data_IF_822018310158
#
_entry.id   IF_822018310158
#
_cell.length_a   1.000
_cell.length_b   1.000
_cell.length_c   1.000
_cell.angle_alpha   90.00
_cell.angle_beta   90.00
_cell.angle_gamma   90.00
#
_symmetry.space_group_name_H-M   'P 1'
#
loop_
_entity.id
_entity.type
_entity.pdbx_description
1 polymer ?
#
# COMPACT_ATOMS: atom_id res chain seq x y z
N UNK A 1 46.49 24.11 -30.43
CA UNK A 1 45.86 22.86 -30.38
C UNK A 1 46.36 22.07 -29.88
N UNK A 2 46.03 21.54 -28.50
CA UNK A 2 45.08 19.93 -28.46
C UNK A 2 46.59 18.70 -27.96
N UNK A 3 46.29 18.19 -27.15
CA UNK A 3 45.10 18.37 -26.18
C UNK A 3 45.49 17.09 -25.13
N UNK A 4 44.96 17.30 -23.66
CA UNK A 4 44.28 16.62 -23.38
C UNK A 4 44.57 15.40 -22.64
N UNK A 5 45.24 14.84 -21.46
CA UNK A 5 45.66 14.02 -20.35
C UNK A 5 44.46 13.09 -20.40
N UNK A 6 44.45 11.89 -20.93
CA UNK A 6 43.63 11.24 -20.22
C UNK A 6 43.73 10.30 -19.25
N UNK A 7 42.81 10.82 -18.41
CA UNK A 7 42.10 9.97 -17.14
C UNK A 7 41.06 9.23 -17.70
N UNK A 8 40.88 8.10 -17.24
CA UNK A 8 39.79 7.53 -16.91
C UNK A 8 40.09 6.04 -16.85
N UNK A 9 40.48 5.44 -15.32
CA UNK A 9 40.38 3.99 -15.23
C UNK A 9 39.33 3.48 -15.71
N UNK A 10 38.94 2.56 -16.55
CA UNK A 10 38.03 1.33 -16.69
C UNK A 10 37.52 0.88 -15.10
N UNK A 11 36.35 1.33 -14.27
CA UNK A 11 36.15 0.91 -13.42
C UNK A 11 35.14 0.22 -13.71
N UNK A 12 34.92 -1.26 -14.02
CA UNK A 12 33.85 -2.43 -13.63
C UNK A 12 33.55 -2.45 -12.64
N UNK A 13 32.40 -1.44 -12.68
CA UNK A 13 31.45 -1.30 -11.38
C UNK A 13 30.93 -2.29 -11.42
N UNK A 14 30.79 -3.03 -10.55
CA UNK A 14 29.51 -3.88 -10.82
C UNK A 14 28.00 -3.17 -11.21
N UNK A 15 27.37 -3.43 -11.86
CA UNK A 15 26.05 -2.64 -11.96
C UNK A 15 25.60 -2.76 -10.52
N UNK A 16 24.56 -1.33 -10.00
CA UNK A 16 23.85 -1.97 -8.58
C UNK A 16 23.47 -3.26 -9.11
N UNK A 17 23.17 -4.10 -7.97
CA UNK A 17 22.01 -4.98 -7.91
C UNK A 17 21.13 -4.68 -7.78
N UNK A 18 20.07 -4.68 -8.50
CA UNK A 18 18.80 -3.95 -8.39
C UNK A 18 18.00 -4.76 -7.14
N UNK A 19 18.78 -4.48 -5.71
CA UNK A 19 18.65 -4.95 -4.40
C UNK A 19 16.95 -5.15 -4.42
N UNK A 20 16.80 -6.30 -4.36
CA UNK A 20 15.20 -6.68 -4.19
C UNK A 20 14.71 -5.43 -3.13
N UNK A 21 13.27 -4.10 -3.89
CA UNK A 21 13.19 -3.57 -2.97
C UNK A 21 12.68 -4.72 -2.13
N UNK A 22 12.18 -4.23 -0.30
CA UNK A 22 12.08 -4.94 0.88
C UNK A 22 10.50 -5.20 0.72
N UNK A 23 9.72 -6.53 0.34
CA UNK A 23 8.31 -6.45 0.29
C UNK A 23 7.36 -5.59 1.21
N UNK A 24 7.56 -4.70 2.30
CA UNK A 24 6.34 -3.90 2.57
C UNK A 24 6.79 -2.63 2.89
N UNK A 25 8.25 -2.45 1.87
CA UNK A 25 8.39 -1.23 0.81
C UNK A 25 7.95 -0.86 -0.36
N UNK A 26 7.14 -1.87 -0.86
CA UNK A 26 6.79 -1.91 -2.49
C UNK A 26 5.12 -1.63 -1.79
N UNK A 27 4.50 -0.82 -3.22
CA UNK A 27 3.59 -0.23 -2.67
C UNK A 27 2.47 -0.96 -2.57
N UNK A 28 1.15 -0.04 -2.93
CA UNK A 28 -0.10 -1.00 -2.61
C UNK A 28 -0.53 -1.25 -3.74
N UNK A 29 -1.04 -1.93 -4.20
CA UNK A 29 -1.35 -2.38 -5.51
C UNK A 29 -2.89 -2.61 -5.53
N UNK A 30 -3.72 -2.61 -6.66
CA UNK A 30 -5.62 -2.53 -6.73
C UNK A 30 -5.34 -4.22 -6.46
N UNK A 31 -4.86 -5.46 -6.65
CA UNK A 31 -4.98 -6.44 -6.10
C UNK A 31 -4.78 -7.13 -5.16
N UNK A 32 -4.06 -6.07 -4.20
CA UNK A 32 -3.47 -5.99 -2.36
C UNK A 32 -5.32 -5.64 -1.43
N UNK A 33 -5.69 -4.53 -2.57
CA UNK A 33 -7.04 -3.49 -1.79
C UNK A 33 -8.17 -4.87 -2.33
N UNK A 34 -8.34 -5.39 -3.19
CA UNK A 34 -9.60 -6.14 -3.69
C UNK A 34 -9.30 -7.64 -2.73
N UNK A 35 -7.63 -8.25 -2.65
CA UNK A 35 -7.87 -9.35 -1.90
C UNK A 35 -8.18 -8.95 0.03
N UNK A 36 -7.42 -7.76 0.68
CA UNK A 36 -7.99 -7.21 1.87
C UNK A 36 -9.43 -7.02 2.17
N UNK A 37 -10.04 -6.73 0.84
CA UNK A 37 -11.75 -6.06 1.34
C UNK A 37 -12.19 -6.95 1.20
N UNK A 38 -11.80 -8.41 0.61
CA UNK A 38 -12.85 -9.68 0.89
C UNK A 38 -12.23 -10.22 2.46
N UNK A 39 -11.26 -10.23 3.10
CA UNK A 39 -10.93 -10.72 4.44
C UNK A 39 -11.61 -9.88 5.54
N UNK A 40 -12.02 -9.17 5.00
CA UNK A 40 -11.83 -8.17 6.64
C UNK A 40 -13.33 -8.34 6.77
N UNK A 41 -13.86 -8.86 8.19
CA UNK A 41 -15.31 -8.78 8.91
C UNK A 41 -15.88 -7.28 8.92
N UNK A 42 -17.03 -7.22 8.84
CA UNK A 42 -17.96 -5.84 8.60
C UNK A 42 -17.52 -5.59 10.07
N UNK A 43 -17.20 -5.69 11.50
CA UNK A 43 -17.11 -5.04 12.71
C UNK A 43 -15.75 -4.04 12.58
N UNK A 44 -15.30 -4.27 11.30
CA UNK A 44 -14.19 -3.42 11.16
C UNK A 44 -13.83 -2.20 10.31
N UNK A 45 -15.75 -1.80 10.05
CA UNK A 45 -16.00 -0.76 9.10
C UNK A 45 -15.22 0.41 9.82
N UNK A 46 -15.79 0.60 11.05
CA UNK A 46 -15.52 2.00 12.10
C UNK A 46 -14.37 2.16 12.20
N UNK A 47 -13.21 1.10 13.13
CA UNK A 47 -11.68 1.13 13.33
C UNK A 47 -11.40 1.65 11.96
N UNK A 48 -11.14 0.85 10.98
CA UNK A 48 -10.65 1.10 9.40
C UNK A 48 -10.70 2.55 9.46
N UNK A 49 -12.49 2.85 9.10
CA UNK A 49 -11.80 4.53 8.29
C UNK A 49 -10.99 5.78 9.35
N UNK A 50 -11.55 5.27 10.43
CA UNK A 50 -10.71 5.81 11.25
C UNK A 50 -9.19 5.99 10.97
N UNK A 51 -8.80 4.55 11.08
CA UNK A 51 -7.34 4.85 11.24
C UNK A 51 -6.71 5.21 9.70
N UNK A 52 -7.05 5.49 8.88
CA UNK A 52 -7.21 5.48 7.37
C UNK A 52 -7.26 6.94 7.29
N UNK A 53 -7.70 7.68 8.96
CA UNK A 53 -8.00 9.56 8.86
C UNK A 53 -8.53 10.11 7.48
N UNK A 54 -9.83 8.66 7.04
CA UNK A 54 -11.26 9.70 6.32
C UNK A 54 -12.24 10.07 7.00
N UNK A 55 -12.92 11.25 6.65
CA UNK A 55 -13.69 11.65 7.44
C UNK A 55 -14.72 11.14 7.62
N UNK A 56 -15.63 11.12 8.27
CA UNK A 56 -16.92 10.45 8.85
C UNK A 56 -18.40 10.32 7.30
N UNK A 57 -17.96 11.60 7.24
CA UNK A 57 -18.75 12.19 5.81
C UNK A 57 -18.85 11.41 4.87
N UNK A 58 -17.76 11.45 4.37
CA UNK A 58 -16.96 9.93 2.97
C UNK A 58 -17.10 9.08 3.77
N UNK A 59 -16.51 8.50 4.55
CA UNK A 59 -17.08 6.98 4.97
C UNK A 59 -18.57 6.88 4.88
N UNK A 60 -19.58 7.30 5.82
CA UNK A 60 -20.81 7.38 5.46
C UNK A 60 -21.13 7.59 3.97
N UNK A 61 -20.93 8.70 3.05
CA UNK A 61 -21.28 8.44 1.49
C UNK A 61 -21.25 7.10 0.85
N UNK A 62 -19.55 6.55 1.35
CA UNK A 62 -19.68 4.99 0.54
C UNK A 62 -20.33 4.18 1.27
N UNK A 63 -20.73 4.49 2.65
CA UNK A 63 -21.72 3.16 2.87
C UNK A 63 -23.35 3.37 2.46
N UNK A 64 -23.57 4.51 1.86
CA UNK A 64 -24.76 4.49 1.43
C UNK A 64 -24.74 4.18 0.15
N UNK A 65 -23.85 4.64 -0.76
CA UNK A 65 -23.68 4.17 -2.21
C UNK A 65 -23.20 2.84 -2.65
N UNK A 66 -22.60 2.09 -2.23
CA UNK A 66 -22.34 0.42 -2.02
C UNK A 66 -23.37 -0.25 -1.22
N UNK A 67 -23.83 -1.70 -1.59
CA UNK A 67 -25.10 -2.15 -0.71
C UNK A 67 -23.95 -3.46 -0.25
N UNK A 68 -22.48 -3.76 -0.96
CA UNK A 68 -21.87 -4.98 -0.14
C UNK A 68 -20.71 -4.02 0.43
N UNK A 69 -20.02 -5.11 1.66
CA UNK A 69 -19.37 -4.60 2.36
C UNK A 69 -17.53 -4.47 1.97
N UNK A 70 -17.43 -5.34 1.10
CA UNK A 70 -16.25 -5.65 0.41
C UNK A 70 -15.97 -4.65 -0.56
N UNK A 71 -17.21 -3.99 -1.59
CA UNK A 71 -17.14 -2.63 -1.61
C UNK A 71 -16.75 -1.38 -1.31
N UNK A 72 -17.92 -1.51 0.14
CA UNK A 72 -17.66 -0.61 1.04
C UNK A 72 -15.76 -0.45 1.33
N UNK A 73 -15.34 -1.49 1.28
CA UNK A 73 -13.71 -1.34 2.19
C UNK A 73 -12.86 -1.03 0.61
N UNK A 74 -13.00 -1.17 -0.56
CA UNK A 74 -12.32 -1.40 -1.71
C UNK A 74 -12.16 0.08 -1.69
N UNK A 75 -13.02 0.88 -1.63
CA UNK A 75 -13.90 2.28 -1.69
C UNK A 75 -12.56 3.34 -0.76
N UNK A 76 -13.08 2.95 0.69
CA UNK A 76 -11.98 3.35 1.57
C UNK A 76 -10.40 2.83 1.38
N UNK A 77 -10.02 2.26 0.88
CA UNK A 77 -8.83 1.82 1.16
C UNK A 77 -7.67 2.66 -0.77
N UNK A 78 -8.96 2.66 -1.37
CA UNK A 78 -8.74 3.17 -3.16
C UNK A 78 -8.61 4.57 -2.44
N UNK A 79 -9.22 5.52 -1.78
CA UNK A 79 -9.37 6.51 -1.37
C UNK A 79 -7.82 7.20 -0.45
N UNK A 80 -7.31 6.24 0.70
CA UNK A 80 -6.20 6.27 1.27
C UNK A 80 -4.86 5.79 0.43
N UNK A 81 -5.27 5.21 -0.49
CA UNK A 81 -4.04 4.60 -1.43
C UNK A 81 -3.63 5.73 -2.23
N UNK A 82 -5.04 6.30 -2.82
CA UNK A 82 -4.61 7.43 -3.94
C UNK A 82 -3.68 8.85 -3.20
N UNK A 83 -4.03 9.00 -2.04
CA UNK A 83 -2.60 9.70 -1.26
C UNK A 83 -0.76 9.37 -1.70
N UNK A 84 -0.25 10.05 -2.44
CA UNK A 84 1.30 9.67 -2.92
C UNK A 84 1.84 8.69 -1.33
N UNK A 85 2.14 7.48 -2.19
CA UNK A 85 3.89 6.74 -1.32
C UNK A 85 2.83 6.09 -0.38
N UNK A 86 1.55 5.31 -0.39
CA UNK A 86 1.36 4.38 0.70
C UNK A 86 2.20 2.83 -0.25
N UNK A 87 2.66 2.84 0.87
CA UNK A 87 3.47 1.38 1.01
C UNK A 87 2.55 -0.20 1.21
N UNK A 88 3.51 -1.03 1.43
CA UNK A 88 2.58 -2.14 2.43
C UNK A 88 2.89 -2.17 3.53
N UNK A 89 4.03 -1.65 4.14
CA UNK A 89 4.22 -0.80 5.60
C UNK A 89 3.37 0.32 5.82
N UNK A 90 3.18 1.06 5.65
CA UNK A 90 2.05 1.90 5.58
C UNK A 90 0.32 1.20 5.79
N UNK A 91 0.20 0.40 4.91
CA UNK A 91 -1.07 -0.83 5.31
C UNK A 91 -0.97 -1.43 6.63
N UNK A 92 -0.16 -1.82 6.55
CA UNK A 92 0.36 -3.22 8.00
C UNK A 92 0.16 -2.40 9.29
N UNK A 93 0.83 -0.94 9.18
CA UNK A 93 0.48 0.13 10.55
C UNK A 93 -0.83 0.13 10.84
N UNK A 94 -1.45 0.68 9.29
CA UNK A 94 -3.23 0.98 9.46
C UNK A 94 -3.66 -0.25 10.21
N UNK A 95 -3.72 -1.68 9.29
CA UNK A 95 -3.93 -2.60 9.95
C UNK A 95 -3.94 -3.18 11.05
N UNK A 96 -2.55 -2.64 12.02
CA UNK A 96 -2.56 -2.87 13.35
C UNK A 96 -3.26 -1.78 14.27
N UNK A 97 -3.31 -0.43 13.75
CA UNK A 97 -3.98 0.83 14.37
C UNK A 97 -5.12 0.40 14.24
N UNK A 98 -6.11 -0.52 13.65
CA UNK A 98 -7.21 -0.91 13.13
C UNK A 98 -8.01 -2.17 14.25
N UNK A 99 -7.05 -2.53 14.71
CA UNK A 99 -7.13 -3.63 14.87
C UNK A 99 -7.22 -5.51 14.58
N UNK A 100 -6.61 -5.02 13.21
CA UNK A 100 -7.08 -5.99 12.23
C UNK A 100 -5.19 -6.47 11.74
N UNK A 101 -4.43 -6.58 12.93
CA UNK A 101 -3.16 -7.15 12.41
C UNK A 101 -3.11 -8.41 11.90
N UNK A 102 -4.30 -9.33 12.27
CA UNK A 102 -4.05 -10.65 11.72
C UNK A 102 -4.60 -11.01 10.51
N UNK A 103 -4.36 -9.48 9.93
CA UNK A 103 -4.26 -9.58 8.24
C UNK A 103 -3.06 -9.24 6.94
N UNK A 104 -2.19 -8.39 7.92
CA UNK A 104 -1.12 -8.09 7.08
C UNK A 104 -0.38 -9.08 6.63
N UNK A 105 -0.26 -10.48 6.34
CA UNK A 105 0.37 -11.45 5.25
C UNK A 105 -0.49 -11.98 4.58
N UNK A 106 -1.80 -11.66 5.15
CA UNK A 106 -2.87 -12.43 4.49
C UNK A 106 -3.48 -11.92 2.76
N UNK A 107 -3.07 -10.44 2.32
CA UNK A 107 -3.18 -9.85 1.53
C UNK A 107 -2.01 -9.86 0.40
N UNK A 108 -1.05 -10.57 0.61
CA UNK A 108 0.02 -10.43 -0.04
C UNK A 108 -0.11 -11.80 -1.47
N UNK A 109 0.83 -11.37 -2.67
CA UNK A 109 0.54 -12.65 -3.19
C UNK A 109 0.86 -13.71 -2.93
N UNK A 110 1.19 -14.76 -2.55
CA UNK A 110 2.16 -16.03 -2.53
C UNK A 110 2.51 -16.14 -3.79
N UNK A 111 4.20 -15.59 -3.69
CA UNK A 111 5.08 -16.00 -4.74
C UNK A 111 5.08 -17.46 -5.47
#
# INVERSE_FOLDING_TARGET
MTGINKETTGQNAPSPNIDEIPSDEQKVTDANILKLARLLPPNLWSPLYVALRIDYSIAKGIRENSREMNEQYIDLLQIWKSASTRTRKDLNAILIQAEAGGFVDKYLDSV
#
